data_IF_939774735914
#
_entry.id   IF_939774735914
#
_cell.length_a   1.000
_cell.length_b   1.000
_cell.length_c   1.000
_cell.angle_alpha   90.00
_cell.angle_beta   90.00
_cell.angle_gamma   90.00
#
_symmetry.space_group_name_H-M   'P 1'
#
loop_
_entity.id
_entity.type
_entity.pdbx_description
1 polymer ?
#
# COMPACT_ATOMS: atom_id res chain seq x y z
N UNK A 1 -9.24 6.56 -13.40
CA UNK A 1 -9.98 5.33 -12.52
C UNK A 1 -10.13 6.15 -11.63
N UNK A 2 -9.79 6.99 -10.68
CA UNK A 2 -10.01 6.74 -8.99
C UNK A 2 -11.29 8.20 -8.96
N UNK A 3 -11.34 9.33 -10.00
CA UNK A 3 -12.54 10.54 -9.77
C UNK A 3 -13.61 10.11 -9.22
N UNK A 4 -14.16 9.59 -9.63
CA UNK A 4 -15.41 8.95 -9.46
C UNK A 4 -15.71 7.59 -8.40
N UNK A 5 -14.72 6.99 -7.93
CA UNK A 5 -14.70 6.11 -6.60
C UNK A 5 -14.32 6.93 -5.52
N UNK A 6 -15.61 6.37 -4.43
CA UNK A 6 -14.75 6.82 -3.00
C UNK A 6 -14.23 6.32 -2.49
N UNK A 7 -13.01 7.23 -2.00
CA UNK A 7 -11.82 6.29 -1.05
C UNK A 7 -12.73 5.95 0.27
N UNK A 8 -12.58 4.75 1.00
CA UNK A 8 -12.76 4.29 2.29
C UNK A 8 -12.01 5.01 3.23
N UNK A 9 -10.48 5.68 3.25
CA UNK A 9 -9.66 6.83 3.79
C UNK A 9 -8.90 7.52 3.22
N UNK A 10 -8.16 8.71 3.10
CA UNK A 10 -7.47 9.18 2.68
C UNK A 10 -6.33 9.59 3.45
N UNK A 11 -5.30 9.79 3.35
CA UNK A 11 -4.06 10.47 4.13
C UNK A 11 -3.95 9.29 5.56
N UNK A 12 -4.48 8.15 5.38
CA UNK A 12 -4.27 7.36 6.35
C UNK A 12 -2.99 7.04 6.99
N UNK A 13 -3.04 7.65 8.64
CA UNK A 13 -2.00 7.56 9.02
C UNK A 13 -1.65 5.85 10.11
N UNK A 14 -0.61 5.50 9.49
CA UNK A 14 -0.33 4.47 10.43
C UNK A 14 1.31 4.33 11.33
N UNK A 15 1.27 3.09 12.31
CA UNK A 15 2.63 3.02 12.62
C UNK A 15 2.38 1.49 12.66
N UNK A 16 3.74 0.75 12.06
CA UNK A 16 3.46 -0.65 12.28
C UNK A 16 4.87 -0.64 13.03
N UNK A 17 5.39 -1.96 13.78
CA UNK A 17 6.23 -2.52 14.25
C UNK A 17 7.30 -3.81 13.12
N UNK A 18 8.76 -3.75 12.51
CA UNK A 18 9.04 -4.57 12.28
C UNK A 18 10.00 -4.74 12.69
N UNK A 19 10.41 -6.19 12.98
CA UNK A 19 12.11 -6.15 14.13
C UNK A 19 12.07 -5.95 15.04
N UNK A 20 11.66 -5.29 15.46
CA UNK A 20 11.64 -4.41 16.95
C UNK A 20 11.76 -2.72 16.40
N UNK A 21 11.51 -2.08 15.19
CA UNK A 21 11.60 -0.94 14.97
C UNK A 21 10.35 -0.13 14.39
N UNK A 22 10.25 0.75 14.15
CA UNK A 22 8.57 1.45 14.50
C UNK A 22 8.86 2.40 12.89
N UNK A 23 8.33 1.94 11.79
CA UNK A 23 7.66 2.53 10.93
C UNK A 23 6.18 3.41 10.87
N UNK A 24 6.91 4.42 10.81
CA UNK A 24 5.58 5.70 10.30
C UNK A 24 5.41 6.01 9.42
N UNK A 25 4.08 6.73 8.99
CA UNK A 25 3.60 6.96 7.48
C UNK A 25 2.38 7.25 7.44
N UNK A 26 1.94 7.84 6.37
CA UNK A 26 0.34 7.82 5.21
C UNK A 26 0.41 7.19 4.32
N UNK A 27 -0.69 6.51 4.25
CA UNK A 27 -1.00 5.58 3.27
C UNK A 27 -1.94 6.74 2.02
N UNK A 28 -1.99 7.23 0.82
CA UNK A 28 -2.35 8.23 0.22
C UNK A 28 -4.05 8.10 0.42
N UNK A 29 -4.50 6.69 -0.37
CA UNK A 29 -5.85 6.42 0.24
C UNK A 29 -6.16 5.15 -0.32
N UNK A 30 -7.23 4.83 0.54
CA UNK A 30 -7.64 3.24 0.61
C UNK A 30 -8.86 3.34 0.06
N UNK A 31 -9.24 2.38 -1.18
CA UNK A 31 -10.66 2.18 -1.41
C UNK A 31 -11.25 0.84 -1.12
N UNK A 32 -12.60 0.55 -0.87
CA UNK A 32 -13.17 -0.55 -0.74
C UNK A 32 -13.18 -1.33 -2.47
N UNK A 33 -13.49 -2.74 -1.82
CA UNK A 33 -13.10 -3.70 -2.85
C UNK A 33 -14.56 -4.55 -3.17
N UNK A 34 -15.27 -4.72 -4.35
CA UNK A 34 -16.38 -5.73 -4.47
C UNK A 34 -16.32 -6.83 -4.10
N UNK A 35 -15.36 -7.43 -3.87
CA UNK A 35 -15.11 -8.43 -2.76
C UNK A 35 -15.02 -8.50 -1.59
N UNK A 36 -15.11 -7.08 -1.14
CA UNK A 36 -15.23 -7.14 0.27
C UNK A 36 -13.19 -6.75 0.78
N UNK A 37 -12.05 -6.53 -0.52
CA UNK A 37 -11.21 -6.26 0.26
C UNK A 37 -10.99 -4.52 -0.17
N UNK A 38 -9.55 -4.41 0.15
CA UNK A 38 -8.89 -3.09 -0.10
C UNK A 38 -7.93 -3.00 -1.34
N UNK A 39 -8.30 -1.70 -1.94
CA UNK A 39 -7.23 -1.29 -2.75
C UNK A 39 -7.01 -0.16 -2.32
N UNK A 40 -5.01 -0.38 -1.81
CA UNK A 40 -4.38 0.85 -1.61
C UNK A 40 -3.78 1.39 -2.76
N UNK A 41 -3.74 2.80 -2.78
CA UNK A 41 -2.96 3.71 -3.63
C UNK A 41 -1.94 4.60 -3.17
N UNK A 42 -1.10 4.88 -3.84
CA UNK A 42 -0.30 5.62 -3.62
C UNK A 42 0.26 6.44 -5.13
N UNK A 43 -0.13 8.00 -5.24
CA UNK A 43 -0.12 8.81 -6.19
C UNK A 43 1.46 9.16 -6.69
N UNK A 44 2.00 8.81 -7.78
CA UNK A 44 3.08 9.21 -8.68
C UNK A 44 2.83 10.34 -9.77
N UNK A 45 3.52 11.38 -9.65
CA UNK A 45 3.64 12.69 -10.30
C UNK A 45 4.40 12.44 -11.27
N UNK A 46 6.25 11.85 -10.54
CA UNK A 46 6.64 11.43 -11.98
C UNK A 46 6.20 10.66 -13.07
N UNK A 47 6.69 10.73 -14.07
CA UNK A 47 6.38 9.76 -15.43
C UNK A 47 7.12 8.39 -15.29
N UNK A 48 8.01 7.82 -15.14
CA UNK A 48 8.80 6.37 -14.92
C UNK A 48 8.09 6.30 -14.01
N UNK A 49 8.34 4.72 -13.80
CA UNK A 49 7.72 3.77 -12.95
C UNK A 49 8.95 3.68 -11.96
N UNK A 50 9.38 4.71 -11.78
CA UNK A 50 10.94 3.99 -10.75
C UNK A 50 10.67 4.14 -9.17
N UNK A 51 9.08 3.84 -8.54
CA UNK A 51 8.43 3.97 -7.32
C UNK A 51 9.13 2.86 -7.07
N UNK A 52 9.88 2.34 -5.67
CA UNK A 52 10.15 1.17 -4.79
C UNK A 52 8.63 0.29 -4.35
N UNK A 53 8.60 -0.91 -5.13
CA UNK A 53 7.59 -1.77 -4.51
C UNK A 53 7.43 -1.97 -3.14
N UNK A 54 8.87 -1.54 -2.26
CA UNK A 54 9.00 -1.95 -1.02
C UNK A 54 7.76 -0.84 -0.02
N UNK A 55 7.71 0.04 -0.28
CA UNK A 55 6.80 1.39 -0.25
C UNK A 55 5.50 0.58 -0.09
N UNK A 56 4.74 0.01 -1.48
CA UNK A 56 3.61 -0.45 -1.16
C UNK A 56 3.57 -1.93 -0.59
N UNK A 57 4.85 -2.86 -0.13
CA UNK A 57 4.47 -3.97 0.79
C UNK A 57 4.24 -3.22 2.48
N UNK A 58 4.35 -2.41 2.89
CA UNK A 58 4.63 -1.57 4.27
C UNK A 58 3.05 -1.21 4.06
N UNK A 59 2.54 -0.68 3.36
CA UNK A 59 1.43 0.28 3.19
C UNK A 59 0.32 -1.06 3.06
N UNK A 60 0.61 -2.13 2.77
CA UNK A 60 -0.48 -3.40 2.26
C UNK A 60 -0.62 -3.97 3.84
N UNK A 61 0.64 -3.72 4.38
CA UNK A 61 0.92 -4.25 5.54
C UNK A 61 0.24 -4.15 7.15
N UNK A 62 0.43 -2.84 6.91
CA UNK A 62 0.08 -1.40 7.80
C UNK A 62 -1.14 -1.39 7.44
N UNK A 63 -1.70 -1.55 6.80
CA UNK A 63 -3.43 -1.50 6.63
C UNK A 63 -4.19 -2.75 7.08
N UNK A 64 -3.56 -4.21 6.42
CA UNK A 64 -4.18 -5.01 6.98
C UNK A 64 -4.42 -5.59 8.32
N UNK A 65 -2.96 -4.88 9.41
CA UNK A 65 -2.99 -5.34 10.74
C UNK A 65 -3.62 -4.49 11.14
N UNK A 66 -3.93 -2.60 10.89
CA UNK A 66 -4.74 -2.17 11.98
C UNK A 66 -6.00 -2.34 11.61
N UNK A 67 -6.53 -2.68 10.65
CA UNK A 67 -7.65 -3.19 10.68
C UNK A 67 -8.22 -4.75 10.51
N UNK A 68 -7.48 -5.87 11.18
CA UNK A 68 -7.04 -6.55 11.51
C UNK A 68 -8.25 -7.56 9.73
N UNK A 69 -7.61 -7.38 8.76
CA UNK A 69 -7.70 -8.00 7.61
C UNK A 69 -6.82 -8.96 7.09
N UNK A 70 -7.10 -9.80 6.36
CA UNK A 70 -6.35 -11.17 5.87
C UNK A 70 -5.68 -10.08 4.67
N UNK A 71 -4.14 -10.06 4.86
CA UNK A 71 -3.41 -9.42 3.87
C UNK A 71 -3.73 -9.44 2.61
N UNK A 72 -3.95 -10.61 2.14
CA UNK A 72 -4.22 -11.07 0.66
C UNK A 72 -5.59 -10.58 0.16
N UNK A 73 -6.29 -10.05 1.39
CA UNK A 73 -7.58 -9.13 0.99
C UNK A 73 -7.06 -7.59 0.78
N UNK A 74 -5.83 -7.45 0.80
CA UNK A 74 -5.32 -5.78 0.49
C UNK A 74 -4.46 -6.16 -0.64
N UNK A 75 -4.67 -5.85 -1.59
CA UNK A 75 -4.10 -5.05 -2.90
C UNK A 75 -3.32 -3.65 -2.71
N UNK A 76 -2.39 -3.58 -3.39
CA UNK A 76 -1.74 -2.28 -3.77
C UNK A 76 -1.29 -1.78 -5.16
N UNK A 77 -1.41 -0.51 -5.19
CA UNK A 77 -0.98 0.04 -6.55
C UNK A 77 -0.44 1.58 -6.39
N UNK A 78 0.85 1.14 -7.50
CA UNK A 78 0.99 3.10 -7.98
C UNK A 78 -0.13 3.03 -8.99
N UNK A 79 -0.03 4.75 -8.95
CA UNK A 79 -0.86 5.13 -9.77
C UNK A 79 -0.09 6.70 -10.53
N UNK A 80 0.33 6.62 -11.56
CA UNK A 80 0.48 7.37 -12.09
C UNK A 80 -0.04 9.01 -12.82
N UNK A 81 -0.03 9.47 -11.76
CA UNK A 81 -1.03 10.74 -12.33
C UNK A 81 -1.01 11.46 -14.18
N UNK A 82 0.23 11.62 -14.59
CA UNK A 82 0.26 12.00 -15.69
C UNK A 82 -0.06 11.48 -16.99
N UNK A 83 0.18 10.02 -16.97
CA UNK A 83 -0.03 8.84 -17.80
C UNK A 83 -1.90 8.44 -17.86
N UNK A 84 -2.05 8.05 -16.34
CA UNK A 84 -3.03 7.60 -15.70
C UNK A 84 -3.21 6.31 -15.58
N UNK A 85 -1.64 5.56 -15.61
CA UNK A 85 -1.25 4.14 -15.55
C UNK A 85 -1.57 4.08 -14.13
N UNK A 86 -2.35 2.71 -13.95
CA UNK A 86 -2.26 2.06 -12.36
C UNK A 86 -1.31 0.54 -12.56
N UNK A 87 0.13 1.00 -11.90
CA UNK A 87 0.79 -0.72 -11.70
C UNK A 87 0.59 -1.05 -10.55
N UNK A 88 0.06 -2.23 -10.81
CA UNK A 88 -0.21 -3.17 -9.59
C UNK A 88 1.50 -3.95 -9.38
N UNK A 89 2.12 -4.49 -8.79
CA UNK A 89 3.20 -4.92 -8.84
C UNK A 89 3.25 -6.36 -8.22
N UNK A 90 3.49 -7.25 -8.64
CA UNK A 90 3.14 -8.90 -8.26
C UNK A 90 4.35 -8.55 -7.00
N UNK A 91 4.19 -10.18 -6.05
CA UNK A 91 5.26 -10.38 -5.33
C UNK A 91 5.45 -9.19 -4.24
N UNK A 92 4.73 -8.71 -3.94
CA UNK A 92 4.82 -7.97 -3.24
C UNK A 92 5.26 -8.34 -1.66
N UNK A 93 6.15 -7.99 -0.70
CA UNK A 93 6.46 -8.82 0.58
C UNK A 93 5.18 -8.94 1.83
N UNK A 94 5.71 -9.78 2.56
CA UNK A 94 4.76 -10.26 3.42
C UNK A 94 5.40 -9.90 5.06
N UNK A 95 4.94 -9.51 6.09
CA UNK A 95 5.27 -9.45 7.33
C UNK A 95 7.03 -10.11 7.40
N UNK A 96 7.08 -11.32 7.11
CA UNK A 96 8.52 -11.93 7.67
C UNK A 96 9.46 -11.20 6.19
N UNK A 97 9.33 -11.37 5.01
CA UNK A 97 9.86 -10.65 4.59
C UNK A 97 10.57 -9.30 3.99
N UNK A 98 9.52 -8.54 4.75
CA UNK A 98 9.70 -7.32 5.50
C UNK A 98 10.85 -6.80 6.94
N UNK A 99 10.62 -7.75 7.50
CA UNK A 99 11.21 -8.72 8.83
C UNK A 99 12.83 -8.59 8.49
N UNK A 100 13.10 -9.41 7.18
CA UNK A 100 14.03 -10.29 6.97
C UNK A 100 15.17 -9.34 6.39
N UNK A 101 14.16 -7.79 5.95
CA UNK A 101 15.06 -7.05 4.85
C UNK A 101 15.82 -5.96 5.95
N UNK A 102 15.03 -5.99 7.26
CA UNK A 102 15.48 -4.82 8.60
C UNK A 102 16.71 -5.82 9.50
N UNK A 103 16.52 -7.20 9.39
CA UNK A 103 17.43 -7.59 10.50
C UNK A 103 19.09 -7.46 9.52
N UNK A 104 19.74 -6.43 10.11
CA UNK A 104 21.28 -6.23 10.04
C UNK A 104 21.91 -6.53 11.09
#
# INVERSE_FOLDING_TARGET
PFATRVPHQVEAPFALVLAGQVVRGRIDAVYPEPDGGFLVVDWKTNRSASADPLQLGIYRLAWAELHGVPLESVRAAFYYVRTGELVEPTGLPDRRALEAMLAV
#
